data_IF_347464935630
#
_entry.id   IF_347464935630
#
_cell.length_a   1.000
_cell.length_b   1.000
_cell.length_c   1.000
_cell.angle_alpha   90.00
_cell.angle_beta   90.00
_cell.angle_gamma   90.00
#
_symmetry.space_group_name_H-M   'P 1'
#
loop_
_entity.id
_entity.type
_entity.pdbx_description
1 polymer ?
#
# COMPACT_ATOMS: atom_id res chain seq x y z
N UNK A 1 21.19 -3.43 25.96
CA UNK A 1 19.40 -3.47 25.21
C UNK A 1 19.51 -3.52 23.92
N UNK A 2 18.87 -5.03 23.47
CA UNK A 2 18.87 -4.75 21.81
C UNK A 2 17.66 -3.59 21.53
N UNK A 3 18.15 -2.90 20.23
CA UNK A 3 17.38 -2.43 20.14
C UNK A 3 16.10 -2.80 19.39
N UNK A 4 14.73 -1.88 19.97
CA UNK A 4 13.39 -2.80 19.90
C UNK A 4 13.24 -2.43 18.12
N UNK A 5 12.79 -3.24 17.58
CA UNK A 5 12.52 -3.73 16.06
C UNK A 5 11.56 -2.85 15.78
N UNK A 6 11.03 -1.73 15.57
CA UNK A 6 10.04 -1.10 14.88
C UNK A 6 9.98 -0.56 13.68
N UNK A 7 10.35 -1.86 12.82
CA UNK A 7 9.66 -2.11 11.59
C UNK A 7 9.11 -3.50 11.21
N UNK A 8 8.01 -3.46 10.58
CA UNK A 8 7.50 -4.44 9.82
C UNK A 8 7.83 -4.92 8.23
N UNK A 9 7.96 -6.42 8.29
CA UNK A 9 7.95 -7.17 7.05
C UNK A 9 6.96 -7.85 6.97
N UNK A 10 5.86 -7.76 6.30
CA UNK A 10 4.85 -7.97 6.12
C UNK A 10 4.96 -9.52 4.89
N UNK A 11 4.03 -10.60 5.35
CA UNK A 11 4.33 -11.94 3.86
C UNK A 11 5.94 -11.62 3.91
N UNK A 12 6.74 -12.13 4.62
CA UNK A 12 8.30 -11.79 4.33
C UNK A 12 8.54 -13.18 3.44
N UNK A 13 7.92 -14.36 3.48
CA UNK A 13 8.19 -15.60 2.71
C UNK A 13 9.82 -16.09 3.29
N UNK A 14 10.39 -16.35 2.40
CA UNK A 14 11.88 -16.62 2.15
C UNK A 14 12.65 -15.19 2.60
N UNK A 15 12.34 -13.99 2.40
CA UNK A 15 13.13 -13.09 2.28
C UNK A 15 12.80 -12.08 3.32
N UNK A 16 13.87 -12.32 4.17
CA UNK A 16 13.70 -11.77 5.13
C UNK A 16 14.76 -10.42 5.39
N UNK A 17 13.74 -9.46 5.89
CA UNK A 17 14.64 -8.12 5.87
C UNK A 17 15.01 -7.99 7.26
N UNK A 18 16.75 -7.52 7.08
CA UNK A 18 17.32 -7.54 8.78
C UNK A 18 16.93 -6.35 9.08
N UNK A 19 16.70 -6.19 10.24
CA UNK A 19 16.23 -4.63 11.03
C UNK A 19 14.56 -4.92 11.13
N UNK A 20 14.03 -5.41 11.16
CA UNK A 20 12.82 -5.86 10.57
C UNK A 20 12.03 -6.66 11.11
N UNK A 21 10.79 -6.72 11.43
CA UNK A 21 10.03 -7.46 12.62
C UNK A 21 9.14 -8.75 11.24
N UNK A 22 9.86 -9.47 10.68
CA UNK A 22 9.77 -10.14 10.09
C UNK A 22 8.60 -11.74 10.29
N UNK A 23 7.20 -10.98 9.44
CA UNK A 23 5.60 -12.02 9.61
C UNK A 23 4.97 -12.72 8.90
N UNK A 24 4.77 -13.67 8.65
CA UNK A 24 4.33 -14.75 7.37
C UNK A 24 3.80 -15.66 8.08
N UNK A 25 2.01 -16.04 7.36
CA UNK A 25 1.43 -16.66 7.50
C UNK A 25 2.04 -18.58 7.49
N UNK A 26 3.20 -18.88 6.78
CA UNK A 26 3.37 -19.58 6.43
C UNK A 26 4.91 -20.10 7.55
N UNK A 27 4.91 -21.27 8.26
CA UNK A 27 6.17 -21.17 9.35
C UNK A 27 7.39 -21.88 8.67
N UNK A 28 6.69 -22.38 7.63
CA UNK A 28 8.32 -23.18 6.88
C UNK A 28 8.98 -21.95 6.30
N UNK A 29 9.02 -20.63 6.29
CA UNK A 29 9.68 -19.62 5.59
C UNK A 29 10.53 -19.09 6.88
N UNK A 30 10.20 -19.44 7.98
CA UNK A 30 11.04 -19.19 9.41
C UNK A 30 10.90 -17.90 9.96
N UNK A 31 9.62 -17.34 10.17
CA UNK A 31 9.16 -15.64 10.25
C UNK A 31 10.21 -15.90 12.01
N UNK A 32 10.19 -14.67 12.20
CA UNK A 32 10.15 -13.73 13.64
C UNK A 32 8.86 -14.02 13.97
N UNK A 33 8.16 -14.33 13.82
CA UNK A 33 6.61 -14.62 14.11
C UNK A 33 5.73 -14.83 13.02
N UNK A 34 5.23 -15.95 13.27
CA UNK A 34 3.51 -16.82 12.48
C UNK A 34 2.42 -16.41 12.73
N UNK A 35 1.80 -15.19 11.63
CA UNK A 35 1.05 -14.16 12.32
C UNK A 35 -0.17 -14.32 10.78
N UNK A 36 -1.59 -14.55 10.79
CA UNK A 36 -2.45 -14.44 9.81
C UNK A 36 -2.65 -13.32 9.49
N UNK A 37 -2.53 -12.18 8.50
CA UNK A 37 -2.78 -10.86 8.51
C UNK A 37 -3.92 -10.49 8.32
N UNK A 38 -4.74 -11.66 8.25
CA UNK A 38 -6.43 -11.70 7.85
C UNK A 38 -7.06 -11.49 8.99
N UNK A 39 -6.53 -11.79 10.23
CA UNK A 39 -7.05 -12.08 11.19
C UNK A 39 -7.16 -10.70 12.32
N UNK A 40 -7.39 -9.88 12.35
CA UNK A 40 -7.45 -8.82 13.72
C UNK A 40 -8.46 -8.68 14.95
N UNK A 41 -7.67 -8.30 15.83
CA UNK A 41 -6.50 -7.20 15.83
C UNK A 41 -5.38 -8.56 15.74
N UNK A 42 -3.88 -7.66 15.42
CA UNK A 42 -2.55 -8.16 15.32
C UNK A 42 -2.19 -7.81 16.33
N UNK A 43 -1.41 -9.06 17.30
CA UNK A 43 -0.28 -8.90 18.30
C UNK A 43 0.65 -7.84 18.70
N UNK A 44 0.43 -6.64 18.04
CA UNK A 44 1.08 -5.57 18.34
C UNK A 44 0.20 -4.58 18.71
N UNK A 45 1.14 -3.67 19.58
CA UNK A 45 0.54 -1.75 20.50
C UNK A 45 0.12 -1.47 19.06
N UNK A 46 -0.53 -0.22 19.62
CA UNK A 46 -0.63 0.80 18.92
C UNK A 46 0.67 1.87 18.75
N UNK A 47 0.51 2.12 17.26
CA UNK A 47 1.66 3.38 17.18
C UNK A 47 2.96 2.67 17.55
N UNK A 48 3.29 1.68 17.42
CA UNK A 48 4.18 0.32 17.72
C UNK A 48 5.17 0.67 16.36
N UNK A 49 4.87 0.97 15.04
CA UNK A 49 6.19 0.22 13.70
C UNK A 49 6.40 1.92 13.53
N UNK A 50 8.04 2.23 12.71
CA UNK A 50 8.11 3.65 12.15
C UNK A 50 7.89 2.74 10.80
N UNK A 51 7.61 2.12 10.57
CA UNK A 51 8.01 1.61 8.77
C UNK A 51 7.10 0.29 8.71
N UNK A 52 6.45 -0.04 7.50
CA UNK A 52 6.09 -1.19 7.41
C UNK A 52 6.39 -1.12 5.97
N UNK A 53 7.19 -2.34 5.66
CA UNK A 53 6.96 -2.74 4.38
C UNK A 53 6.10 -4.17 3.65
N UNK A 54 5.47 -4.13 2.58
CA UNK A 54 4.37 -4.52 1.89
C UNK A 54 4.88 -5.21 0.76
N UNK A 55 5.81 -6.18 0.24
CA UNK A 55 6.19 -6.56 -0.77
C UNK A 55 5.75 -7.86 -1.50
N UNK A 56 5.20 -7.37 -2.39
CA UNK A 56 3.94 -8.85 -3.37
C UNK A 56 3.44 -9.48 -1.97
N UNK A 57 2.36 -8.89 -1.06
CA UNK A 57 1.54 -9.43 -0.12
C UNK A 57 0.59 -8.81 -0.31
N UNK A 58 -0.14 -7.64 -0.33
CA UNK A 58 -1.55 -7.48 -0.46
C UNK A 58 -2.09 -7.79 -1.46
N UNK A 59 -1.60 -8.11 -2.77
CA UNK A 59 -2.45 -8.45 -3.27
C UNK A 59 -3.41 -9.80 -3.64
N UNK A 60 -2.41 -10.53 -2.47
CA UNK A 60 -3.21 -11.69 -1.84
C UNK A 60 -3.98 -11.87 -0.94
N UNK A 61 -4.23 -10.59 -0.45
CA UNK A 61 -5.02 -10.86 1.09
C UNK A 61 -6.36 -9.89 0.58
N UNK A 62 -7.54 -10.15 1.27
CA UNK A 62 -8.78 -9.40 1.65
C UNK A 62 -9.61 -9.76 0.42
N UNK A 63 -9.64 -11.23 -0.09
CA UNK A 63 -10.65 -11.23 -1.20
C UNK A 63 -12.08 -10.53 -0.90
N UNK A 64 -12.65 -10.50 0.93
CA UNK A 64 -13.87 -9.59 1.09
C UNK A 64 -12.94 -8.11 1.23
N UNK A 65 -13.69 -7.17 0.93
CA UNK A 65 -13.48 -6.08 0.57
C UNK A 65 -13.58 -5.40 2.29
N UNK A 66 -14.29 -5.64 3.03
CA UNK A 66 -13.94 -5.56 4.69
C UNK A 66 -12.92 -5.99 5.01
N UNK A 67 -12.66 -7.43 4.71
CA UNK A 67 -10.94 -7.93 5.57
C UNK A 67 -10.03 -6.94 5.43
N UNK A 68 -10.13 -6.37 3.73
CA UNK A 68 -8.79 -5.78 3.05
C UNK A 68 -9.28 -4.41 3.95
N UNK A 69 -10.43 -3.98 4.40
CA UNK A 69 -10.21 -2.80 5.14
C UNK A 69 -9.86 -2.63 6.48
N UNK A 70 -9.95 -4.04 7.01
CA UNK A 70 -9.70 -4.30 8.20
C UNK A 70 -7.90 -4.44 8.26
N UNK A 71 -7.19 -4.95 7.35
CA UNK A 71 -6.10 -5.04 7.22
C UNK A 71 -5.38 -3.58 7.38
N UNK A 72 -6.02 -2.76 6.03
CA UNK A 72 -5.76 -1.71 6.25
C UNK A 72 -6.17 -0.46 7.66
N UNK A 73 -6.49 -1.00 8.25
CA UNK A 73 -6.87 -0.25 9.44
C UNK A 73 -6.01 -0.77 10.62
N UNK A 74 -5.41 -2.03 10.45
CA UNK A 74 -4.67 -2.84 11.64
C UNK A 74 -3.41 -2.15 10.89
N UNK A 75 -3.07 -1.88 9.67
CA UNK A 75 -1.44 -1.29 9.55
C UNK A 75 -1.47 -0.13 9.46
N UNK A 76 -2.72 1.19 9.61
CA UNK A 76 -2.81 2.21 9.96
C UNK A 76 -2.73 1.92 11.96
N UNK A 77 -3.23 1.37 12.46
CA UNK A 77 -3.26 0.91 14.02
C UNK A 77 -2.18 0.79 14.43
N UNK A 78 -1.16 0.29 13.78
CA UNK A 78 0.07 0.00 14.58
C UNK A 78 1.28 0.88 13.97
N UNK A 79 1.10 1.36 13.20
CA UNK A 79 1.81 2.29 12.96
C UNK A 79 1.69 3.68 13.56
N UNK A 80 3.32 4.48 14.04
CA UNK A 80 3.72 5.47 14.71
C UNK A 80 3.09 6.69 13.40
N UNK A 81 2.74 7.59 14.42
CA UNK A 81 2.59 9.11 13.31
C UNK A 81 3.91 9.39 12.54
N UNK A 82 3.99 9.70 11.63
CA UNK A 82 4.70 9.75 9.80
C UNK A 82 5.87 8.45 9.83
N UNK A 83 4.94 7.60 10.39
CA UNK A 83 5.51 5.67 9.89
C UNK A 83 5.56 6.15 8.29
N UNK A 84 6.30 5.35 7.86
CA UNK A 84 6.03 5.21 5.76
C UNK A 84 6.36 3.59 5.84
N UNK A 85 5.59 4.06 4.68
CA UNK A 85 4.98 2.47 4.01
C UNK A 85 5.44 2.18 2.80
N UNK A 86 6.26 1.08 2.86
CA UNK A 86 6.62 0.49 1.28
C UNK A 86 5.78 -0.38 0.73
N UNK A 87 4.74 -0.03 -0.12
CA UNK A 87 4.13 -0.86 -0.88
C UNK A 87 4.69 -1.61 -2.23
N UNK A 88 5.09 -3.22 -3.06
CA UNK A 88 5.00 -3.45 -3.98
C UNK A 88 4.29 -4.32 -3.90
N UNK A 89 3.73 -4.18 -4.98
CA UNK A 89 2.67 -5.21 -5.83
C UNK A 89 2.91 -5.27 -7.45
N UNK A 90 2.16 -6.40 -8.16
CA UNK A 90 2.25 -6.36 -9.55
C UNK A 90 1.56 -5.48 -10.27
N UNK A 91 2.06 -4.60 -11.03
CA UNK A 91 0.96 -4.00 -12.48
C UNK A 91 -0.45 -4.71 -12.24
N UNK A 92 -1.52 -3.97 -12.88
CA UNK A 92 -2.64 -4.85 -13.05
C UNK A 92 -2.50 -5.15 -14.40
N UNK A 93 -2.01 -4.79 -15.03
CA UNK A 93 -2.06 -4.99 -16.31
C UNK A 93 -0.70 -5.81 -16.95
N UNK A 94 -0.43 -6.16 -16.00
CA UNK A 94 0.90 -7.30 -16.38
C UNK A 94 0.54 -8.59 -15.89
N UNK A 95 1.05 -9.37 -17.00
CA UNK A 95 0.67 -11.01 -16.68
C UNK A 95 0.73 -11.64 -15.42
N UNK A 96 2.25 -10.99 -15.05
CA UNK A 96 2.79 -11.64 -13.83
C UNK A 96 1.69 -11.49 -12.42
N UNK A 97 0.73 -10.15 -12.74
CA UNK A 97 -0.78 -10.12 -12.13
C UNK A 97 -1.73 -11.24 -11.82
N UNK A 98 -1.71 -12.06 -13.03
CA UNK A 98 -2.90 -12.61 -13.82
C UNK A 98 -2.09 -14.20 -13.59
N UNK A 99 -0.69 -14.84 -13.57
CA UNK A 99 -0.45 -15.93 -13.36
C UNK A 99 -0.82 -16.55 -12.04
N UNK A 100 -0.26 -15.89 -11.27
CA UNK A 100 -0.88 -16.08 -9.89
C UNK A 100 -2.15 -16.27 -9.68
N UNK A 101 -2.60 -17.76 -9.50
CA UNK A 101 -4.06 -17.85 -9.12
C UNK A 101 -4.47 -17.17 -7.82
N UNK A 102 -3.90 -17.13 -6.98
CA UNK A 102 -3.89 -16.60 -5.67
C UNK A 102 -3.95 -14.90 -5.33
N UNK A 103 -3.83 -14.69 -6.68
CA UNK A 103 -4.01 -12.70 -6.63
C UNK A 103 -5.58 -12.43 -6.23
N UNK A 104 -6.19 -12.33 -5.70
CA UNK A 104 -7.57 -11.87 -5.54
C UNK A 104 -7.56 -10.27 -5.78
N UNK A 105 -7.01 -8.83 -5.83
CA UNK A 105 -6.90 -7.96 -5.96
C UNK A 105 -6.15 -7.20 -6.71
N UNK A 106 -6.31 -6.79 -8.08
CA UNK A 106 -5.77 -5.80 -8.13
C UNK A 106 -5.39 -4.73 -7.02
N UNK A 107 -4.05 -3.98 -7.28
CA UNK A 107 -3.84 -2.53 -6.55
C UNK A 107 -3.29 -1.86 -6.98
N UNK A 108 -3.33 -0.29 -6.98
CA UNK A 108 -3.00 0.80 -7.73
C UNK A 108 -3.22 2.01 -6.81
N UNK A 109 -1.82 2.87 -7.29
CA UNK A 109 -1.85 4.32 -6.20
C UNK A 109 -3.45 4.38 -5.57
N UNK A 110 -4.39 4.48 -6.56
CA UNK A 110 -5.08 4.95 -6.31
C UNK A 110 -6.42 4.52 -4.85
N UNK A 111 -6.14 3.05 -5.05
CA UNK A 111 -6.84 2.72 -4.09
C UNK A 111 -6.28 2.98 -2.64
N UNK A 112 -5.07 3.14 -2.61
CA UNK A 112 -4.37 3.72 -1.22
C UNK A 112 -5.11 5.29 -0.71
N UNK A 113 -5.18 5.73 -2.28
CA UNK A 113 -5.49 7.28 -2.69
C UNK A 113 -6.89 7.55 -1.59
N UNK A 114 -7.48 6.69 -2.06
CA UNK A 114 -9.35 6.52 -1.17
C UNK A 114 -8.80 6.87 0.52
N UNK A 115 -8.03 6.26 1.21
CA UNK A 115 -7.69 6.67 2.65
C UNK A 115 -6.96 8.14 2.86
N UNK A 116 -6.50 8.47 2.14
CA UNK A 116 -6.01 10.46 1.92
C UNK A 116 -7.48 11.10 2.27
N UNK A 117 -6.99 11.78 3.58
CA UNK A 117 -8.15 12.49 4.01
C UNK A 117 -8.36 13.99 3.20
N UNK A 118 -6.74 14.32 3.15
CA UNK A 118 -6.68 15.89 2.11
C UNK A 118 -7.47 15.83 1.08
N UNK A 119 -7.10 14.88 0.67
CA UNK A 119 -8.11 14.36 -0.95
C UNK A 119 -9.61 14.04 -1.31
N UNK A 120 -10.10 13.18 0.32
CA UNK A 120 -11.51 13.23 0.30
C UNK A 120 -12.10 14.29 0.98
N UNK A 121 -11.50 15.17 1.26
CA UNK A 121 -12.14 16.74 2.00
C UNK A 121 -11.91 17.32 0.90
N UNK A 122 -11.64 17.59 -0.68
CA UNK A 122 -11.37 18.42 -1.59
C UNK A 122 -12.25 17.47 -2.53
N UNK A 123 -12.44 16.01 -2.76
CA UNK A 123 -13.34 15.20 -3.31
C UNK A 123 -15.12 16.06 -2.51
N UNK A 124 -15.35 15.89 -1.30
CA UNK A 124 -16.44 16.35 -0.70
C UNK A 124 -16.82 17.73 -1.50
N UNK A 125 -15.70 18.75 -1.13
CA UNK A 125 -15.94 20.44 -1.61
C UNK A 125 -16.25 20.33 -2.88
N UNK A 126 -15.56 19.87 -4.03
CA UNK A 126 -16.32 19.76 -5.28
C UNK A 126 -17.24 18.58 -6.00
N UNK A 127 -17.85 18.49 -4.97
CA UNK A 127 -19.40 17.05 -5.23
C UNK A 127 -18.52 16.53 -5.61
N UNK A 128 -17.76 15.95 -6.24
CA UNK A 128 -16.99 14.36 -6.54
C UNK A 128 -17.76 13.22 -6.15
N UNK A 129 -18.40 12.21 -7.15
CA UNK A 129 -18.69 10.70 -6.56
C UNK A 129 -17.55 9.66 -6.73
N UNK A 130 -16.58 10.17 -5.61
CA UNK A 130 -15.42 9.01 -5.07
C UNK A 130 -15.58 8.83 -3.87
N UNK A 131 -14.97 7.35 -3.40
CA UNK A 131 -15.06 6.97 -2.09
C UNK A 131 -14.27 7.66 -1.11
N UNK A 132 -14.91 7.74 0.19
CA UNK A 132 -13.84 8.85 1.46
C UNK A 132 -13.84 8.03 2.51
N UNK A 133 -12.89 6.45 2.10
CA UNK A 133 -12.30 5.89 3.22
C UNK A 133 -11.50 6.44 4.37
N UNK A 134 -10.41 7.07 3.47
CA UNK A 134 -10.06 8.14 4.67
C UNK A 134 -10.69 8.56 6.35
N UNK A 135 -12.18 9.38 5.85
CA UNK A 135 -13.18 9.51 6.77
C UNK A 135 -13.76 8.83 6.96
N UNK A 136 -14.82 7.44 6.60
CA UNK A 136 -15.17 6.85 6.95
C UNK A 136 -14.40 5.66 8.12
N UNK A 137 -13.26 5.63 7.74
CA UNK A 137 -12.08 4.71 8.96
C UNK A 137 -11.29 5.27 9.70
N UNK A 138 -11.29 6.68 9.50
CA UNK A 138 -10.08 7.41 10.51
C UNK A 138 -8.60 6.68 9.78
N UNK A 139 -8.57 7.13 8.92
CA UNK A 139 -7.30 6.70 8.35
C UNK A 139 -6.80 7.85 7.43
N UNK A 140 -5.52 8.21 7.69
CA UNK A 140 -5.14 8.96 7.32
C UNK A 140 -3.60 9.14 6.56
N UNK A 141 -3.70 8.52 4.86
CA UNK A 141 -2.17 8.14 4.42
C UNK A 141 -2.13 9.10 2.75
N UNK A 142 -1.18 9.51 3.60
CA UNK A 142 -0.42 10.40 1.97
C UNK A 142 0.07 9.76 1.19
N UNK A 143 -0.11 9.58 0.08
CA UNK A 143 1.25 9.20 -1.35
C UNK A 143 2.16 10.25 -1.70
N UNK A 144 3.39 9.73 -1.39
CA UNK A 144 4.30 10.99 -1.65
C UNK A 144 5.36 10.50 -2.53
N UNK A 145 4.79 9.48 -2.91
CA UNK A 145 5.62 8.78 -4.28
C UNK A 145 5.31 7.33 -5.16
N UNK A 146 5.51 7.38 -6.27
CA UNK A 146 5.11 5.97 -7.33
C UNK A 146 6.15 6.01 -8.04
N UNK A 147 6.55 4.72 -7.95
CA UNK A 147 7.55 4.48 -8.78
C UNK A 147 7.89 3.04 -9.58
N UNK A 148 7.34 3.13 -11.22
CA UNK A 148 7.12 1.90 -11.54
C UNK A 148 8.36 1.02 -11.93
N UNK A 149 8.73 -0.45 -12.19
CA UNK A 149 9.40 -1.14 -12.70
C UNK A 149 9.09 -1.27 -14.13
N UNK A 150 9.66 -0.98 -14.87
CA UNK A 150 9.52 -0.80 -16.33
C UNK A 150 10.50 -2.18 -16.27
N UNK A 151 9.62 -2.71 -17.62
CA UNK A 151 10.00 -4.20 -18.25
C UNK A 151 11.38 -3.91 -19.15
N UNK A 152 12.32 -4.62 -19.14
CA UNK A 152 13.61 -4.05 -19.93
C UNK A 152 13.24 -4.16 -21.11
N UNK A 153 12.47 -4.77 -21.67
CA UNK A 153 12.74 -4.28 -23.37
C UNK A 153 12.15 -2.74 -23.59
N UNK A 154 11.33 -2.11 -22.83
CA UNK A 154 10.65 -0.93 -22.96
C UNK A 154 11.32 0.05 -22.08
N UNK A 155 12.60 -0.53 -21.25
CA UNK A 155 13.41 0.71 -20.08
C UNK A 155 14.65 0.30 -21.67
N UNK A 156 15.12 -0.93 -22.26
CA UNK A 156 16.02 -0.90 -23.34
C UNK A 156 15.68 0.36 -24.74
N UNK A 157 13.87 0.43 -25.05
CA UNK A 157 13.86 0.97 -25.86
C UNK A 157 13.96 2.99 -25.41
N UNK A 158 13.74 3.20 -24.33
CA UNK A 158 13.99 4.35 -23.66
C UNK A 158 15.47 4.99 -24.03
N UNK A 159 16.17 4.08 -23.17
CA UNK A 159 17.92 4.42 -22.88
C UNK A 159 18.38 4.84 -24.42
N UNK A 160 17.92 4.14 -25.56
CA UNK A 160 18.74 4.07 -26.93
C UNK A 160 17.85 5.56 -27.18
N UNK A 161 16.72 5.96 -26.95
CA UNK A 161 16.21 7.15 -27.29
C UNK A 161 14.90 7.08 -28.44
N UNK A 162 14.61 5.62 -28.48
CA UNK A 162 13.48 4.86 -29.31
C UNK A 162 12.04 5.51 -28.76
N UNK A 163 12.04 5.47 -27.59
CA UNK A 163 11.07 5.96 -26.56
C UNK A 163 10.65 7.35 -25.76
N UNK A 164 10.28 8.33 -25.85
CA UNK A 164 10.07 9.11 -25.28
C UNK A 164 8.91 8.87 -24.23
N UNK A 165 9.49 9.72 -22.66
CA UNK A 165 8.97 9.75 -21.76
C UNK A 165 7.24 9.69 -21.73
N UNK A 166 7.02 10.56 -23.06
CA UNK A 166 5.60 10.33 -22.86
C UNK A 166 5.19 9.50 -23.67
N UNK A 167 5.54 8.90 -24.08
CA UNK A 167 4.87 7.86 -24.73
C UNK A 167 4.92 6.39 -24.03
N UNK A 168 6.08 6.32 -23.00
CA UNK A 168 6.26 5.57 -22.01
C UNK A 168 4.92 5.72 -20.92
N UNK A 169 4.41 6.91 -20.87
CA UNK A 169 3.74 7.18 -19.92
C UNK A 169 2.50 6.67 -20.91
N UNK A 170 1.57 7.18 -21.70
CA UNK A 170 1.18 6.75 -22.45
C UNK A 170 0.68 5.21 -22.34
N UNK A 171 1.82 4.38 -23.14
CA UNK A 171 1.78 2.75 -22.79
C UNK A 171 1.86 2.23 -21.73
N UNK A 172 2.51 2.32 -20.75
CA UNK A 172 1.77 2.47 -18.88
C UNK A 172 0.27 2.22 -19.08
N UNK A 173 -0.06 3.32 -19.42
CA UNK A 173 -1.72 3.58 -18.89
C UNK A 173 -2.66 2.66 -20.11
N UNK A 174 -2.11 1.93 -21.44
CA UNK A 174 -2.99 1.82 -22.41
C UNK A 174 -2.51 0.39 -22.71
N UNK A 175 -1.20 0.02 -22.65
CA UNK A 175 -0.58 -1.34 -23.37
C UNK A 175 -0.18 -2.14 -21.66
N UNK A 176 -0.72 -3.96 -22.21
CA UNK A 176 -0.40 -4.60 -21.16
C UNK A 176 1.38 -5.23 -21.30
N UNK A 177 1.45 -5.55 -19.91
CA UNK A 177 3.30 -5.74 -19.94
C UNK A 177 4.56 -4.71 -20.46
N UNK A 178 4.01 -3.42 -19.91
CA UNK A 178 4.78 -2.14 -19.93
C UNK A 178 6.04 -2.28 -18.48
N UNK A 179 5.07 -2.76 -17.27
CA UNK A 179 5.34 -2.77 -16.35
C UNK A 179 5.02 -3.75 -15.41
N UNK A 180 6.10 -4.24 -14.61
CA UNK A 180 6.07 -5.60 -13.86
C UNK A 180 5.39 -5.15 -12.88
N UNK A 181 6.08 -4.35 -11.46
CA UNK A 181 5.35 -3.74 -10.14
C UNK A 181 5.23 -2.32 -9.98
N UNK A 182 4.78 -2.37 -9.35
CA UNK A 182 4.56 -0.93 -9.08
C UNK A 182 4.81 -0.90 -7.29
N UNK A 183 5.76 0.76 -6.88
CA UNK A 183 6.31 0.70 -5.70
C UNK A 183 5.32 2.30 -5.26
N UNK A 184 4.82 1.74 -4.03
CA UNK A 184 4.00 2.73 -3.65
C UNK A 184 4.38 3.33 -2.55
N UNK A 185 5.07 4.61 -1.90
CA UNK A 185 5.33 5.22 -0.87
C UNK A 185 4.66 5.88 -0.28
N UNK A 186 4.25 5.51 1.17
CA UNK A 186 2.56 6.54 1.64
C UNK A 186 3.35 6.78 3.27
N UNK A 187 3.02 8.19 3.35
CA UNK A 187 2.84 8.06 4.79
C UNK A 187 2.10 8.68 5.04
N UNK A 188 1.89 8.31 6.74
CA UNK A 188 0.66 8.13 7.71
C UNK A 188 0.73 9.37 8.64
N UNK A 189 -0.39 9.55 8.67
CA UNK A 189 -0.76 11.24 9.63
C UNK A 189 -1.48 10.75 10.57
N UNK A 190 -1.05 11.14 11.92
CA UNK A 190 -1.91 10.85 13.33
C UNK A 190 -1.53 11.74 14.21
N UNK A 191 -2.88 12.35 14.45
CA UNK A 191 -4.27 12.73 13.70
C UNK A 191 -4.38 13.02 12.37
N UNK A 192 -5.21 12.31 12.13
CA UNK A 192 -5.79 12.57 10.44
C UNK A 192 -5.93 14.03 10.07
N UNK A 193 -5.39 14.68 9.01
CA UNK A 193 -5.09 16.15 8.72
C UNK A 193 -6.38 16.55 8.45
N UNK A 194 -7.67 16.02 8.22
CA UNK A 194 -8.85 16.80 8.18
C UNK A 194 -9.52 16.09 9.14
N UNK A 195 -9.44 15.99 10.43
CA UNK A 195 -10.82 15.68 11.39
C UNK A 195 -11.36 16.67 11.65
N UNK A 196 -10.47 17.96 12.30
CA UNK A 196 -11.41 18.71 12.76
C UNK A 196 -11.99 19.43 11.64
N UNK A 197 -11.35 19.64 10.35
CA UNK A 197 -12.37 20.15 9.23
C UNK A 197 -13.71 19.47 9.08
N UNK A 198 -13.37 18.12 8.99
CA UNK A 198 -14.80 17.23 8.74
C UNK A 198 -15.81 17.17 9.80
N UNK A 199 -14.82 17.24 11.22
CA UNK A 199 -16.55 17.44 12.06
C UNK A 199 -17.45 18.67 12.25
N UNK A 200 -16.73 20.15 11.79
CA UNK A 200 -16.93 21.29 11.75
C UNK A 200 -17.70 21.36 10.12
N UNK A 201 -17.45 20.73 8.73
CA UNK A 201 -18.64 20.21 7.83
C UNK A 201 -19.84 19.70 8.37
N UNK A 202 -19.81 19.00 8.86
CA UNK A 202 -20.94 17.77 8.82
C UNK A 202 -22.01 18.56 10.22
N UNK A 203 -21.54 19.53 10.89
CA UNK A 203 -22.47 20.44 11.62
C UNK A 203 -22.95 21.45 11.20
N UNK A 204 -22.53 22.12 10.08
CA UNK A 204 -23.46 22.59 9.46
C UNK A 204 -23.97 22.14 8.07
#
# INVERSE_FOLDING_TARGET
MTPELTKLNMGCGFKKLIDHWNVDIESKCNPDQVVDLEQTPWPYEDNFFDRITADNILEHLGQNPRVFTNIIKEMYRVSQNQAEWFIKVPHHRCDLFWDDYTHVRPLTAKTFRMFDQQFNFDTIKRNLSESTYGIYHSVDLEIYDVTYNIIDYWRAQQEQGLLGHKQLDLNLNTMSNVCETVNIFIKVHKPGRCETLIQNHVRN
#
